data_IF_696287058070
#
_entry.id   IF_696287058070
#
_cell.length_a   1.000
_cell.length_b   1.000
_cell.length_c   1.000
_cell.angle_alpha   90.00
_cell.angle_beta   90.00
_cell.angle_gamma   90.00
#
_symmetry.space_group_name_H-M   'P 1'
#
loop_
_entity.id
_entity.type
_entity.pdbx_description
1 polymer ?
#
# COMPACT_ATOMS: atom_id res chain seq x y z
N UNK A 1 25.23 2.96 0.66
CA UNK A 1 25.16 4.03 1.44
C UNK A 1 23.67 4.94 1.25
N UNK A 2 23.75 6.34 1.71
CA UNK A 2 22.43 7.01 2.03
C UNK A 2 22.30 7.72 0.57
N UNK A 3 23.30 7.83 -0.06
CA UNK A 3 23.31 8.49 -1.49
C UNK A 3 22.50 6.89 -2.69
N UNK A 4 23.10 5.73 -2.47
CA UNK A 4 22.26 4.26 -3.39
C UNK A 4 21.07 3.95 -2.84
N UNK A 5 20.64 4.93 -1.22
CA UNK A 5 19.28 4.46 -1.11
C UNK A 5 18.31 5.73 -1.86
N UNK A 6 18.88 7.27 -1.96
CA UNK A 6 18.13 8.23 -2.39
C UNK A 6 18.08 7.95 -4.06
N UNK A 7 19.25 7.41 -4.45
CA UNK A 7 18.81 6.73 -6.31
C UNK A 7 17.80 5.55 -6.39
N UNK A 8 18.06 5.03 -5.39
CA UNK A 8 16.78 3.57 -5.22
C UNK A 8 15.71 4.73 -5.38
N UNK A 9 15.23 5.07 -4.51
CA UNK A 9 14.20 5.69 -4.47
C UNK A 9 13.44 6.42 -5.47
N UNK A 10 14.32 7.50 -5.92
CA UNK A 10 14.33 8.43 -7.28
C UNK A 10 13.77 7.51 -8.38
N UNK A 11 14.45 6.55 -8.38
CA UNK A 11 14.27 5.68 -9.77
C UNK A 11 13.00 4.80 -9.24
N UNK A 12 12.54 4.35 -8.30
CA UNK A 12 11.55 2.97 -8.33
C UNK A 12 10.77 3.53 -7.25
N UNK A 13 10.63 4.12 -6.56
CA UNK A 13 9.44 5.13 -5.29
C UNK A 13 8.43 4.65 -6.44
N UNK A 14 7.72 5.68 -7.48
CA UNK A 14 7.09 5.81 -8.15
C UNK A 14 6.28 4.40 -9.30
N UNK A 15 7.29 3.39 -9.67
CA UNK A 15 7.50 2.35 -10.20
C UNK A 15 6.34 1.45 -9.21
N UNK A 16 7.46 1.24 -8.11
CA UNK A 16 6.75 0.39 -6.92
C UNK A 16 5.17 0.77 -6.39
N UNK A 17 5.02 1.96 -6.36
CA UNK A 17 3.68 2.47 -5.59
C UNK A 17 2.63 1.76 -6.63
N UNK A 18 3.32 2.13 -7.99
CA UNK A 18 2.56 1.67 -9.06
C UNK A 18 1.95 0.16 -8.95
N UNK A 19 3.18 -0.41 -8.63
CA UNK A 19 3.08 -2.00 -9.36
C UNK A 19 1.98 -2.29 -7.61
N UNK A 20 2.48 -1.75 -6.54
CA UNK A 20 1.56 -2.30 -5.66
C UNK A 20 -0.11 -1.89 -5.63
N UNK A 21 -0.49 -0.61 -6.15
CA UNK A 21 -1.53 -0.45 -6.36
C UNK A 21 -2.35 -1.50 -7.42
N UNK A 22 -1.50 -1.39 -8.84
CA UNK A 22 -2.14 -2.71 -9.87
C UNK A 22 -2.05 -4.34 -8.78
N UNK A 23 -1.38 -4.10 -8.41
CA UNK A 23 -1.59 -5.62 -7.69
C UNK A 23 -2.76 -5.64 -6.77
N UNK A 24 -2.99 -5.09 -5.61
CA UNK A 24 -4.06 -4.64 -4.35
C UNK A 24 -5.03 -5.02 -5.11
N UNK A 25 -5.33 -4.08 -6.23
CA UNK A 25 -6.55 -4.05 -7.00
C UNK A 25 -6.78 -5.20 -8.12
N UNK A 26 -5.75 -5.66 -8.66
CA UNK A 26 -6.22 -6.95 -9.40
C UNK A 26 -6.41 -8.39 -8.56
N UNK A 27 -5.75 -8.15 -7.18
CA UNK A 27 -5.88 -9.05 -6.39
C UNK A 27 -7.48 -8.92 -6.17
N UNK A 28 -7.40 -7.97 -5.14
CA UNK A 28 -9.03 -7.66 -4.84
C UNK A 28 -10.26 -8.01 -5.58
N UNK A 29 -10.49 -7.81 -6.74
CA UNK A 29 -11.06 -8.61 -8.19
C UNK A 29 -11.33 -9.53 -8.33
N UNK A 30 -10.23 -10.64 -8.12
CA UNK A 30 -10.17 -12.54 -7.58
C UNK A 30 -11.30 -12.62 -6.49
N UNK A 31 -12.05 -13.81 -7.21
CA UNK A 31 -13.09 -14.53 -6.54
C UNK A 31 -12.37 -15.72 -5.81
N UNK A 32 -12.06 -15.78 -4.26
CA UNK A 32 -11.95 -17.18 -4.08
C UNK A 32 -13.31 -17.94 -4.32
N UNK A 33 -12.88 -19.47 -4.66
CA UNK A 33 -13.96 -20.63 -5.52
C UNK A 33 -14.05 -21.25 -4.59
N UNK A 34 -15.46 -21.32 -4.05
CA UNK A 34 -16.45 -22.50 -3.82
C UNK A 34 -15.88 -23.87 -3.70
N UNK A 35 -15.03 -24.52 -2.47
CA UNK A 35 -14.76 -25.68 -2.22
C UNK A 35 -15.65 -26.38 -1.63
N UNK A 36 -16.13 -27.72 -2.59
CA UNK A 36 -17.16 -28.20 -1.89
C UNK A 36 -17.29 -29.30 -0.47
N UNK A 37 -15.94 -29.39 -0.22
CA UNK A 37 -15.30 -30.24 1.23
C UNK A 37 -14.83 -29.26 1.96
N UNK A 38 -14.90 -28.03 2.37
CA UNK A 38 -14.51 -27.20 2.94
C UNK A 38 -15.48 -26.02 3.16
N UNK A 39 -16.20 -26.46 4.09
CA UNK A 39 -17.40 -25.01 4.98
C UNK A 39 -16.68 -24.26 5.33
N UNK A 40 -15.63 -24.16 6.44
CA UNK A 40 -14.62 -22.95 6.80
C UNK A 40 -14.20 -22.50 6.22
N UNK A 41 -13.95 -22.28 4.65
CA UNK A 41 -13.64 -21.59 3.47
C UNK A 41 -14.84 -20.86 2.80
N UNK A 42 -14.66 -19.26 3.27
CA UNK A 42 -15.46 -18.04 2.74
C UNK A 42 -14.66 -17.88 1.42
N UNK A 43 -15.91 -18.31 0.40
CA UNK A 43 -15.43 -18.05 -0.57
C UNK A 43 -16.12 -16.26 -1.49
N UNK A 44 -16.07 -15.98 -2.20
CA UNK A 44 -16.33 -14.97 -2.79
C UNK A 44 -15.35 -13.87 -3.07
N UNK A 45 -15.85 -12.19 -3.25
CA UNK A 45 -14.37 -11.67 -3.48
C UNK A 45 -14.11 -11.30 -2.36
N UNK A 46 -12.71 -11.07 -2.22
CA UNK A 46 -11.98 -11.07 -1.17
C UNK A 46 -12.52 -9.26 -0.39
N UNK A 47 -12.28 -8.42 -1.72
CA UNK A 47 -12.93 -7.17 -1.20
C UNK A 47 -13.77 -7.33 -0.02
N UNK A 48 -15.33 -7.84 -0.54
CA UNK A 48 -16.64 -7.99 0.19
C UNK A 48 -16.12 -8.76 1.34
N UNK A 49 -15.83 -9.86 1.13
CA UNK A 49 -15.27 -10.67 2.17
C UNK A 49 -14.39 -9.98 3.37
N UNK A 50 -13.82 -9.05 3.62
CA UNK A 50 -13.15 -7.98 4.39
C UNK A 50 -13.94 -7.06 4.77
N UNK A 51 -14.44 -5.99 3.90
CA UNK A 51 -15.41 -5.36 4.57
C UNK A 51 -16.76 -5.22 4.80
N UNK A 52 -17.17 -6.46 4.46
CA UNK A 52 -18.58 -7.33 4.94
C UNK A 52 -18.92 -8.80 4.92
N UNK A 53 -18.24 -9.09 5.49
CA UNK A 53 -17.77 -10.39 6.32
C UNK A 53 -19.28 -10.90 6.38
N UNK A 54 -20.00 -11.94 6.02
CA UNK A 54 -21.28 -12.69 6.27
C UNK A 54 -20.78 -13.30 7.79
N UNK A 55 -21.78 -12.92 8.97
CA UNK A 55 -21.31 -13.33 10.29
C UNK A 55 -21.71 -14.61 10.31
N UNK A 56 -22.57 -15.19 9.59
CA UNK A 56 -22.85 -17.01 9.64
C UNK A 56 -21.38 -17.70 9.53
N UNK A 57 -20.54 -17.16 8.47
CA UNK A 57 -19.35 -17.69 7.87
C UNK A 57 -18.16 -16.89 7.85
N UNK A 58 -17.79 -15.89 8.16
CA UNK A 58 -16.92 -14.97 8.86
C UNK A 58 -16.90 -14.15 9.76
N UNK A 59 -16.23 -14.37 10.76
CA UNK A 59 -16.36 -13.42 12.16
C UNK A 59 -15.15 -12.27 11.67
N UNK A 60 -15.25 -11.07 12.08
CA UNK A 60 -14.00 -10.13 12.12
C UNK A 60 -13.39 -9.92 13.57
N UNK A 61 -12.38 -10.38 13.72
CA UNK A 61 -11.43 -10.80 14.67
C UNK A 61 -10.21 -9.62 14.71
N UNK A 62 -10.93 -8.38 14.54
CA UNK A 62 -10.18 -7.15 14.84
C UNK A 62 -10.58 -6.64 15.99
N UNK A 63 -9.03 -6.46 16.36
CA UNK A 63 -9.29 -5.79 17.91
C UNK A 63 -9.80 -4.69 17.56
N UNK A 64 -10.84 -3.79 18.96
CA UNK A 64 -11.11 -2.57 18.70
C UNK A 64 -10.00 -1.81 19.42
N UNK A 65 -9.50 -0.69 18.41
CA UNK A 65 -8.36 0.08 18.46
C UNK A 65 -8.85 1.35 19.37
N UNK A 66 -8.23 1.72 20.34
CA UNK A 66 -8.89 2.67 21.20
C UNK A 66 -7.84 4.18 20.06
N UNK A 67 -9.39 4.86 19.80
CA UNK A 67 -8.50 6.18 18.40
C UNK A 67 -7.69 6.85 18.86
N UNK A 68 -8.00 7.61 20.62
CA UNK A 68 -7.40 8.50 21.79
C UNK A 68 -5.94 8.65 21.41
N UNK A 69 -5.88 6.33 21.64
CA UNK A 69 -3.88 6.43 21.93
C UNK A 69 -3.81 6.52 20.48
N UNK A 70 -4.32 5.49 19.17
CA UNK A 70 -3.43 6.03 18.18
C UNK A 70 -3.83 7.67 17.67
N UNK A 71 -4.29 8.38 18.17
CA UNK A 71 -4.11 9.83 17.16
C UNK A 71 -3.10 10.61 18.33
N UNK A 72 -2.85 9.90 19.26
CA UNK A 72 -1.86 10.37 20.41
C UNK A 72 -0.88 9.73 19.76
N UNK A 73 -0.66 8.77 19.25
CA UNK A 73 0.47 8.20 18.50
C UNK A 73 0.91 8.45 17.36
N UNK A 74 -0.02 8.92 16.22
CA UNK A 74 -0.19 9.87 15.11
C UNK A 74 0.76 10.98 15.20
N UNK A 75 0.31 11.54 16.37
CA UNK A 75 0.66 13.58 16.13
C UNK A 75 2.07 13.76 15.69
N UNK A 76 3.00 12.93 16.40
CA UNK A 76 4.48 13.35 15.86
C UNK A 76 4.63 12.86 14.18
N UNK A 77 4.14 12.22 13.89
CA UNK A 77 3.84 11.68 12.02
C UNK A 77 3.19 13.13 11.94
N UNK A 78 2.48 13.44 11.81
CA UNK A 78 1.91 14.27 11.26
C UNK A 78 2.01 15.04 9.89
N UNK A 79 3.25 15.43 10.14
CA UNK A 79 3.88 16.13 9.10
C UNK A 79 4.88 14.96 7.77
N UNK A 80 4.31 14.16 8.24
CA UNK A 80 5.08 12.83 7.40
C UNK A 80 4.33 12.78 6.59
N UNK A 81 5.10 12.87 5.28
CA UNK A 81 4.58 12.59 3.99
C UNK A 81 4.35 10.80 3.15
N UNK A 82 4.15 10.00 4.02
CA UNK A 82 3.97 8.31 3.93
C UNK A 82 3.69 7.92 2.45
N UNK A 83 3.47 9.56 1.65
CA UNK A 83 3.15 9.19 0.56
C UNK A 83 4.71 9.41 -0.71
N UNK A 84 5.53 9.58 -0.01
CA UNK A 84 6.84 10.10 -0.55
C UNK A 84 8.05 9.31 0.71
N UNK A 85 9.28 8.63 -0.32
CA UNK A 85 10.40 8.29 0.54
C UNK A 85 11.82 9.16 0.49
N UNK A 86 11.45 10.67 -0.12
CA UNK A 86 12.18 11.31 -0.44
C UNK A 86 11.51 12.69 0.25
N UNK A 87 12.49 13.56 0.69
CA UNK A 87 12.01 15.46 0.79
C UNK A 87 11.78 15.59 -0.82
N UNK A 88 10.39 16.37 -0.81
CA UNK A 88 10.21 17.18 -1.71
C UNK A 88 11.10 17.86 -2.91
N UNK A 89 11.82 18.53 -2.34
CA UNK A 89 13.59 19.12 -2.94
C UNK A 89 14.25 18.09 -3.19
N UNK A 90 14.48 17.44 -2.68
CA UNK A 90 15.28 16.27 -3.43
C UNK A 90 14.42 15.31 -4.32
N UNK A 91 13.45 15.24 -4.49
CA UNK A 91 12.43 14.33 -5.35
C UNK A 91 12.83 15.13 -6.60
N UNK A 92 12.09 16.56 -6.31
CA UNK A 92 11.90 17.51 -7.59
C UNK A 92 13.69 17.36 -8.24
N UNK A 93 14.72 17.52 -6.89
CA UNK A 93 15.99 17.81 -7.80
C UNK A 93 16.71 16.74 -8.85
N UNK A 94 15.70 15.18 -8.13
CA UNK A 94 15.90 13.78 -8.66
C UNK A 94 15.71 13.48 -10.31
N UNK A 95 14.11 14.58 -10.33
CA UNK A 95 13.48 14.28 -11.36
C UNK A 95 14.44 14.89 -12.38
N UNK A 96 14.91 16.20 -12.33
CA UNK A 96 14.99 17.41 -12.93
C UNK A 96 16.66 16.53 -13.76
N UNK A 97 17.39 15.63 -12.80
CA UNK A 97 18.50 14.73 -13.27
C UNK A 97 18.10 13.85 -14.27
N UNK A 98 17.39 13.38 -13.60
CA UNK A 98 16.86 12.03 -14.71
C UNK A 98 16.38 12.65 -15.94
N UNK A 99 15.43 13.37 -16.05
CA UNK A 99 14.87 14.33 -17.37
C UNK A 99 16.06 14.82 -18.50
N UNK A 100 17.20 15.02 -17.56
CA UNK A 100 18.31 16.01 -18.47
C UNK A 100 18.85 14.09 -18.87
N UNK A 101 19.16 13.37 -18.23
CA UNK A 101 19.67 11.94 -18.98
C UNK A 101 19.28 11.27 -19.90
N UNK A 102 17.67 11.15 -19.93
CA UNK A 102 16.60 11.02 -20.78
C UNK A 102 16.91 11.90 -22.18
N UNK A 103 17.22 12.76 -22.13
CA UNK A 103 17.39 13.85 -22.99
C UNK A 103 18.94 13.96 -23.83
N UNK A 104 19.93 13.38 -23.40
CA UNK A 104 20.90 13.04 -24.01
C UNK A 104 20.95 11.95 -24.68
N UNK A 105 20.26 11.14 -23.78
CA UNK A 105 20.53 9.46 -24.51
C UNK A 105 19.74 9.30 -26.20
#
# INVERSE_FOLDING_TARGET
MLEDQIAIYAVFEDVLRQELFDFVEAWNLHKIRLQKNRPHVVHGQRWMNYHYPDPSKACNWGIPIDRTVLGELAQPLADIDISTCLEPETKEWCRDVLNEWITIM
#
